data_IF_704659749949
#
_entry.id   IF_704659749949
#
_cell.length_a   1.000
_cell.length_b   1.000
_cell.length_c   1.000
_cell.angle_alpha   90.00
_cell.angle_beta   90.00
_cell.angle_gamma   90.00
#
_symmetry.space_group_name_H-M   'P 1'
#
loop_
_entity.id
_entity.type
_entity.pdbx_description
1 polymer ?
#
# COMPACT_ATOMS: atom_id res chain seq x y z
N UNK A 1 5.64 -1.69 -21.72
CA UNK A 1 5.68 -3.07 -20.61
C UNK A 1 6.19 -2.42 -19.49
N UNK A 2 5.16 -2.17 -18.26
CA UNK A 2 5.27 -1.24 -17.34
C UNK A 2 6.71 -1.84 -16.28
N UNK A 3 6.99 -0.82 -15.41
CA UNK A 3 8.04 -1.56 -14.73
C UNK A 3 7.81 -0.64 -13.08
N UNK A 4 8.07 -1.80 -12.02
CA UNK A 4 8.14 -0.94 -10.77
C UNK A 4 8.93 0.37 -10.87
N UNK A 5 8.50 1.17 -9.95
CA UNK A 5 8.90 3.01 -10.45
C UNK A 5 10.06 2.85 -9.51
N UNK A 6 11.49 3.27 -9.01
CA UNK A 6 12.10 4.12 -8.49
C UNK A 6 12.21 4.79 -7.74
N UNK A 7 11.38 4.54 -6.49
CA UNK A 7 11.29 4.83 -5.13
C UNK A 7 12.83 4.81 -3.85
N UNK A 8 12.85 5.69 -3.73
CA UNK A 8 13.94 5.56 -2.38
C UNK A 8 13.46 6.68 -1.72
N UNK A 9 12.65 6.42 -0.79
CA UNK A 9 12.51 7.96 0.71
C UNK A 9 13.45 7.17 1.57
N UNK A 10 13.62 8.75 1.82
CA UNK A 10 14.22 9.16 3.26
C UNK A 10 13.65 8.65 4.50
N UNK A 11 14.27 8.48 5.76
CA UNK A 11 13.39 8.17 6.85
C UNK A 11 12.12 9.39 6.84
N UNK A 12 11.28 8.86 7.57
CA UNK A 12 9.99 9.10 7.70
C UNK A 12 9.43 9.75 6.36
N UNK A 13 9.53 9.31 5.45
CA UNK A 13 8.82 9.33 4.12
C UNK A 13 8.05 8.50 3.19
N UNK A 14 7.16 9.07 2.86
CA UNK A 14 6.13 7.92 2.08
C UNK A 14 5.87 8.25 0.50
N UNK A 15 6.75 7.41 -0.46
CA UNK A 15 7.16 8.10 -1.60
C UNK A 15 5.99 7.42 -2.47
N UNK A 16 5.03 7.93 -3.40
CA UNK A 16 4.05 6.73 -4.41
C UNK A 16 3.86 7.14 -5.66
N UNK A 17 3.81 6.05 -6.28
CA UNK A 17 3.56 6.17 -7.86
C UNK A 17 2.00 5.56 -8.46
N UNK A 18 1.97 5.78 -9.29
CA UNK A 18 0.74 5.12 -10.22
C UNK A 18 1.26 3.96 -10.87
N UNK A 19 1.36 3.05 -10.90
CA UNK A 19 1.50 1.50 -11.85
C UNK A 19 1.17 1.57 -13.00
N UNK A 20 -0.02 1.34 -12.63
CA UNK A 20 -1.43 0.44 -13.83
C UNK A 20 -2.65 1.55 -13.26
N UNK A 21 -3.05 2.19 -14.07
CA UNK A 21 -4.05 2.84 -14.10
C UNK A 21 -4.93 2.14 -15.27
N UNK A 22 -6.42 1.63 -15.53
CA UNK A 22 -7.41 1.18 -16.32
C UNK A 22 -8.82 1.44 -15.54
N UNK A 23 -9.94 1.44 -16.45
CA UNK A 23 -11.28 0.99 -15.93
C UNK A 23 -11.50 0.02 -15.04
N UNK A 24 -10.61 -1.09 -14.69
CA UNK A 24 -10.98 -2.23 -14.06
C UNK A 24 -10.08 -2.41 -12.70
N UNK A 25 -8.47 -1.28 -12.82
CA UNK A 25 -7.86 -1.29 -11.47
C UNK A 25 -7.01 -0.21 -11.40
N UNK A 26 -6.33 0.30 -10.22
CA UNK A 26 -5.58 1.35 -10.06
C UNK A 26 -4.69 0.34 -9.33
N UNK A 27 -3.19 0.47 -9.28
CA UNK A 27 -2.17 -0.32 -9.09
C UNK A 27 -1.43 1.08 -8.81
N UNK A 28 -1.14 0.94 -7.34
CA UNK A 28 -0.08 1.98 -7.05
C UNK A 28 0.95 1.97 -6.34
N UNK A 29 2.61 1.93 -6.08
CA UNK A 29 3.15 1.46 -5.60
C UNK A 29 3.35 2.47 -4.55
N UNK A 30 4.25 2.09 -3.30
CA UNK A 30 3.94 2.78 -1.94
C UNK A 30 5.62 2.41 -1.08
N UNK A 31 6.18 3.33 -1.42
CA UNK A 31 7.99 3.03 -0.57
C UNK A 31 7.67 3.34 0.59
N UNK A 32 7.98 3.01 2.05
CA UNK A 32 8.21 3.62 3.02
C UNK A 32 9.29 3.58 3.94
N UNK A 33 9.42 4.61 3.75
CA UNK A 33 11.06 4.60 4.68
C UNK A 33 10.85 4.43 6.15
N UNK A 34 12.00 4.53 6.94
CA UNK A 34 12.11 4.41 8.56
C UNK A 34 11.12 4.97 9.23
N UNK A 35 9.98 4.45 9.74
CA UNK A 35 9.16 5.90 10.61
C UNK A 35 7.67 6.28 9.71
N UNK A 36 7.92 5.91 8.52
CA UNK A 36 6.74 6.83 7.00
C UNK A 36 5.62 5.89 7.83
N UNK A 37 3.90 6.34 7.45
CA UNK A 37 3.07 6.02 7.70
C UNK A 37 2.19 6.91 6.50
N UNK A 38 1.34 5.31 6.42
CA UNK A 38 0.18 6.16 5.50
C UNK A 38 -0.82 5.42 6.40
N UNK A 39 -1.71 6.73 6.10
CA UNK A 39 -2.95 7.30 7.24
C UNK A 39 -3.71 6.60 6.94
N UNK A 40 -4.68 5.59 7.71
CA UNK A 40 -5.67 4.84 7.64
C UNK A 40 -6.62 5.66 6.47
N UNK A 41 -7.42 4.79 6.25
CA UNK A 41 -8.25 5.45 4.64
C UNK A 41 -9.37 4.26 4.65
N UNK A 42 -10.88 4.76 3.68
CA UNK A 42 -11.09 3.38 3.11
C UNK A 42 -11.32 4.01 1.76
N UNK A 43 -12.19 2.82 1.05
CA UNK A 43 -12.70 2.94 -0.23
C UNK A 43 -14.16 2.33 -0.27
N UNK A 44 -14.92 2.68 -0.19
CA UNK A 44 -16.21 1.98 0.37
C UNK A 44 -16.97 1.40 -0.98
N UNK A 45 -16.34 1.34 -2.50
CA UNK A 45 -16.82 0.89 -3.74
C UNK A 45 -15.76 0.12 -4.20
N UNK A 46 -14.32 -0.21 -4.02
CA UNK A 46 -13.01 -0.80 -4.22
C UNK A 46 -12.68 -2.00 -3.71
N UNK A 47 -12.59 -3.23 -3.60
CA UNK A 47 -11.67 -4.12 -3.12
C UNK A 47 -10.33 -3.38 -2.94
N UNK A 48 -9.38 -3.69 -2.29
CA UNK A 48 -7.94 -3.11 -2.11
C UNK A 48 -7.20 -4.28 -1.54
N UNK A 49 -6.00 -4.81 -2.49
CA UNK A 49 -4.95 -5.55 -2.19
C UNK A 49 -3.39 -5.33 -2.25
N UNK A 50 -3.18 -5.26 -0.80
CA UNK A 50 -1.82 -4.54 -0.74
C UNK A 50 -0.73 -6.02 -1.10
N UNK A 51 -0.03 -5.92 -1.27
CA UNK A 51 0.90 -6.91 -1.80
C UNK A 51 2.47 -6.25 -1.49
N UNK A 52 2.84 -6.93 -0.09
CA UNK A 52 4.17 -6.98 0.60
C UNK A 52 5.16 -6.91 -0.66
N UNK A 53 6.21 -6.07 -1.01
CA UNK A 53 7.11 -6.84 -2.35
C UNK A 53 8.28 -6.29 -1.49
N UNK A 54 8.87 -5.53 -0.56
CA UNK A 54 10.08 -5.38 -0.34
C UNK A 54 9.69 -5.27 1.38
N UNK A 55 10.89 -5.63 2.62
CA UNK A 55 10.79 -5.00 3.64
C UNK A 55 9.51 -5.63 3.91
N UNK A 56 9.58 -5.25 5.73
CA UNK A 56 8.11 -5.60 6.17
C UNK A 56 7.85 -4.14 6.71
N UNK A 57 6.24 -4.63 6.61
CA UNK A 57 5.62 -3.08 7.14
C UNK A 57 4.46 -3.63 8.37
N UNK A 58 4.21 -2.96 9.22
CA UNK A 58 2.93 -3.36 9.87
C UNK A 58 1.51 -2.58 9.20
N UNK A 59 0.74 -3.58 8.64
CA UNK A 59 -0.54 -2.93 8.34
C UNK A 59 -1.73 -2.61 9.02
N UNK A 60 -2.27 -1.73 8.63
CA UNK A 60 -3.61 -1.75 9.97
C UNK A 60 -4.69 -2.01 9.40
N UNK A 61 -5.89 -2.63 9.57
CA UNK A 61 -7.29 -3.12 9.09
C UNK A 61 -7.93 -2.85 10.15
N UNK A 62 -9.05 -1.47 10.38
CA UNK A 62 -9.58 -1.23 11.41
C UNK A 62 -9.01 -0.91 12.45
N UNK A 63 -9.11 -1.74 13.52
CA UNK A 63 -8.81 -1.86 14.87
C UNK A 63 -7.41 -2.79 14.81
N UNK A 64 -7.43 -3.71 14.36
CA UNK A 64 -6.42 -4.41 13.81
C UNK A 64 -4.64 -4.24 12.84
N UNK A 65 -3.56 -4.98 13.92
CA UNK A 65 -2.60 -4.33 13.17
C UNK A 65 -1.41 -5.70 13.25
N UNK A 66 -1.18 -5.87 11.95
CA UNK A 66 -0.31 -7.60 11.42
C UNK A 66 0.44 -6.86 11.36
N UNK A 67 2.48 -7.26 11.37
CA UNK A 67 3.30 -7.07 10.47
C UNK A 67 3.49 -8.30 9.51
N UNK A 68 3.90 -7.98 8.59
CA UNK A 68 3.86 -8.52 7.14
C UNK A 68 5.08 -8.45 6.35
N UNK A 69 5.75 -9.68 6.11
CA UNK A 69 7.30 -9.25 5.48
C UNK A 69 7.05 -9.50 4.48
N UNK A 70 7.50 -9.09 3.13
CA UNK A 70 8.00 -9.47 1.68
C UNK A 70 8.53 -11.09 1.74
N UNK A 71 7.38 -12.01 0.77
CA UNK A 71 6.56 -11.85 0.11
C UNK A 71 4.74 -11.93 0.99
N UNK A 72 4.02 -11.13 1.06
CA UNK A 72 2.94 -10.87 1.64
C UNK A 72 1.87 -10.10 0.91
N UNK A 73 0.34 -10.79 1.13
CA UNK A 73 -0.23 -10.28 0.43
C UNK A 73 -1.60 -10.36 1.50
N UNK A 74 -2.60 -8.98 1.19
CA UNK A 74 -3.77 -8.37 2.46
C UNK A 74 -4.65 -8.29 2.25
N UNK A 75 -5.66 -9.02 1.47
CA UNK A 75 -7.02 -8.49 1.69
C UNK A 75 -7.63 -7.15 2.36
N UNK A 76 -8.17 -6.22 2.07
CA UNK A 76 -8.94 -4.91 2.50
C UNK A 76 -9.72 -4.98 1.48
N UNK A 77 -11.02 -5.52 2.16
CA UNK A 77 -12.52 -5.41 2.13
C UNK A 77 -13.21 -4.50 1.77
N UNK A 78 -14.54 -4.07 0.89
CA UNK A 78 -14.42 -2.81 0.51
C UNK A 78 -15.38 -1.81 1.95
N UNK A 79 -15.30 -0.85 2.11
CA UNK A 79 -15.16 -0.12 3.53
C UNK A 79 -14.95 -0.01 4.67
N UNK A 80 -13.55 -1.40 4.60
CA UNK A 80 -12.60 -1.55 5.47
C UNK A 80 -11.57 -0.15 5.33
N UNK A 81 -11.66 0.20 6.64
CA UNK A 81 -9.98 1.62 6.89
C UNK A 81 -8.66 0.21 6.94
N UNK A 82 -7.75 0.74 6.28
CA UNK A 82 -6.60 0.36 6.40
C UNK A 82 -5.48 1.35 6.04
N UNK A 83 -4.32 0.91 6.57
CA UNK A 83 -2.96 1.77 6.45
C UNK A 83 -1.93 0.75 6.45
N UNK A 84 -0.73 1.52 6.58
CA UNK A 84 0.38 1.09 6.75
C UNK A 84 1.35 1.58 7.56
N UNK A 85 2.72 1.32 8.00
CA UNK A 85 3.75 1.97 8.78
C UNK A 85 4.96 0.98 8.80
N UNK A 86 5.81 2.06 8.85
CA UNK A 86 7.32 0.90 8.94
C UNK A 86 7.59 1.66 9.99
N UNK A 87 8.02 0.02 11.12
CA UNK A 87 8.42 0.40 12.02
C UNK A 87 10.02 -0.27 12.61
N UNK A 88 10.34 -0.44 11.11
CA UNK A 88 11.47 -1.01 11.10
C UNK A 88 12.46 0.48 10.61
N UNK A 89 14.32 -0.61 10.30
CA UNK A 89 14.98 0.53 10.00
C UNK A 89 15.35 0.39 8.35
N UNK A 90 14.65 0.09 7.63
CA UNK A 90 15.05 -0.26 6.30
C UNK A 90 13.60 0.19 5.78
N UNK A 91 14.08 0.50 4.44
CA UNK A 91 13.03 0.44 3.59
C UNK A 91 11.95 -0.63 3.00
N UNK A 92 10.80 -0.45 3.08
CA UNK A 92 9.76 -0.82 2.63
C UNK A 92 8.29 -0.63 1.66
N UNK A 93 8.29 -1.53 0.43
CA UNK A 93 7.55 -1.40 -0.60
C UNK A 93 6.27 -2.25 -0.39
N UNK A 94 5.39 -1.58 -0.90
CA UNK A 94 4.00 -2.49 -0.81
C UNK A 94 3.57 -2.24 -2.36
N UNK A 95 2.62 -2.41 -3.12
CA UNK A 95 1.73 -1.88 -3.77
C UNK A 95 0.31 -2.42 -3.19
N UNK A 96 -1.06 -1.37 -3.82
CA UNK A 96 -1.99 -1.62 -3.36
C UNK A 96 -3.17 -1.37 -4.72
N UNK A 97 -3.20 -2.60 -4.76
CA UNK A 97 -4.42 -2.88 -6.44
C UNK A 97 -6.19 -2.86 -5.22
N UNK A 98 -6.54 -1.62 -6.56
CA UNK A 98 -7.64 -1.04 -6.00
C UNK A 98 -8.98 -1.97 -7.26
N UNK A 99 -10.03 -2.38 -7.23
CA UNK A 99 -10.50 -3.18 -8.22
C UNK A 99 -11.94 -2.46 -7.55
N UNK A 100 -13.36 -2.42 -8.41
CA UNK A 100 -12.81 -1.25 -9.76
C UNK A 100 -12.20 -0.36 -9.44
N UNK A 101 -11.32 0.52 -10.75
CA UNK A 101 -10.93 1.87 -10.34
C UNK A 101 -12.34 2.62 -9.11
N UNK A 102 -11.34 3.58 -8.33
CA UNK A 102 -12.37 4.11 -7.45
C UNK A 102 -13.23 5.18 -8.44
N UNK A 103 -14.18 5.13 -7.80
CA UNK A 103 -15.28 6.45 -8.86
C UNK A 103 -15.21 7.91 -8.21
N UNK A 104 -14.83 8.33 -9.37
CA UNK A 104 -14.42 9.81 -9.14
C UNK A 104 -12.63 10.29 -8.79
N UNK A 105 -12.23 9.18 -8.50
CA UNK A 105 -10.59 9.05 -8.16
C UNK A 105 -9.59 8.67 -9.32
#
# INVERSE_FOLDING_TARGET
>A
MDRYPDLNPDAGELETAEVVVTDDVLVKAFALGPGAEMEPHDHPDATNVFHVTEGTVTVLQDDEEARVTAPGVVLHERGRAHGARNDGDETAVLTASLCPLPGGG
#
